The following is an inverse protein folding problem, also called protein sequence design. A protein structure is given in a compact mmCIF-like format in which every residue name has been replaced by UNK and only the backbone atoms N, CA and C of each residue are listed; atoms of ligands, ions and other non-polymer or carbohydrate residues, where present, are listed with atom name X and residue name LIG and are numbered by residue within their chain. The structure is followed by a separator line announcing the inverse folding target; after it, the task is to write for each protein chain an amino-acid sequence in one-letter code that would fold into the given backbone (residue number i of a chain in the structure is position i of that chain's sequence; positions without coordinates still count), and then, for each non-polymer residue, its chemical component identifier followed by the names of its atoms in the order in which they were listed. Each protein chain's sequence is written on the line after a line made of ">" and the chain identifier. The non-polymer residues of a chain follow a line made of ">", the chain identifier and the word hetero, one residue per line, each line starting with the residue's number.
data_IF_006799670908
#
_entry.id   IF_006799670908
#
_cell.length_a   1.000
_cell.length_b   1.000
_cell.length_c   1.000
_cell.angle_alpha   90.00
_cell.angle_beta   90.00
_cell.angle_gamma   90.00
#
_symmetry.space_group_name_H-M   'P 1'
#
loop_
_entity.id
_entity.type
_entity.pdbx_description
1 polymer ?
#
# COMPACT_ATOMS: atom_id res chain seq x y z
N UNK A 1 33.29 -28.95 0.12
CA UNK A 1 33.44 -28.54 0.59
C UNK A 1 33.17 -28.14 0.35
N UNK A 2 32.67 -27.63 0.54
CA UNK A 2 32.33 -26.60 0.93
C UNK A 2 31.91 -26.20 -0.06
N UNK A 3 32.20 -25.98 -0.17
CA UNK A 3 31.47 -25.27 -0.81
C UNK A 3 32.20 -24.14 -1.09
N UNK A 4 32.66 -23.75 -1.59
CA UNK A 4 33.15 -22.18 -1.22
C UNK A 4 32.36 -21.23 -2.17
N UNK A 5 31.73 -21.57 -3.31
CA UNK A 5 31.06 -20.09 -3.78
C UNK A 5 29.86 -19.79 -2.62
N UNK A 6 29.81 -20.94 -1.70
CA UNK A 6 28.76 -20.71 -0.38
C UNK A 6 29.86 -19.19 0.56
N UNK A 7 30.50 -19.32 0.69
CA UNK A 7 31.22 -18.82 1.48
C UNK A 7 32.04 -17.55 0.93
N UNK A 8 31.85 -17.48 -0.60
CA UNK A 8 32.45 -16.35 -1.02
C UNK A 8 31.20 -14.76 -1.05
N UNK A 9 30.08 -15.53 -0.65
CA UNK A 9 28.81 -14.58 -0.56
C UNK A 9 28.40 -13.91 0.89
N UNK A 10 29.04 -13.03 1.40
CA UNK A 10 28.46 -12.20 2.69
C UNK A 10 27.27 -12.49 3.38
N UNK A 11 26.84 -12.62 4.41
CA UNK A 11 25.78 -13.35 5.25
C UNK A 11 24.75 -11.98 5.30
N UNK A 12 25.58 -10.63 5.08
CA UNK A 12 24.90 -9.10 4.93
C UNK A 12 24.23 -9.77 3.49
N UNK A 13 24.35 -10.14 2.54
CA UNK A 13 24.45 -9.94 0.79
C UNK A 13 23.36 -10.68 1.42
N UNK A 14 23.24 -11.74 1.67
CA UNK A 14 21.98 -12.61 1.58
C UNK A 14 20.79 -12.07 2.46
N UNK A 15 21.38 -11.62 3.53
CA UNK A 15 20.04 -11.17 3.97
C UNK A 15 19.24 -9.96 3.52
N UNK A 16 20.53 -8.96 2.76
CA UNK A 16 19.46 -8.00 1.86
C UNK A 16 18.73 -8.46 0.66
N UNK A 17 19.15 -9.48 0.20
CA UNK A 17 18.78 -9.89 -0.98
C UNK A 17 17.43 -11.07 -0.51
N UNK A 18 17.50 -11.09 0.44
CA UNK A 18 16.24 -11.80 1.15
C UNK A 18 15.35 -10.51 1.28
N UNK A 19 15.83 -9.99 2.23
CA UNK A 19 15.01 -8.44 2.95
C UNK A 19 14.35 -7.67 1.36
N UNK A 20 14.68 -7.64 0.09
CA UNK A 20 14.42 -7.54 -0.91
C UNK A 20 12.99 -7.87 -1.61
N UNK A 21 13.54 -8.85 -1.60
CA UNK A 21 12.28 -10.18 -1.58
C UNK A 21 11.17 -9.93 -1.25
N UNK A 22 11.41 -9.65 0.07
CA UNK A 22 10.25 -9.66 1.71
C UNK A 22 9.40 -8.15 1.29
N UNK A 23 10.18 -7.36 0.61
CA UNK A 23 9.94 -6.25 0.41
C UNK A 23 8.69 -5.89 -0.75
N UNK A 24 9.55 -6.72 -1.77
CA UNK A 24 8.58 -6.44 -3.13
C UNK A 24 7.10 -7.67 -2.46
N UNK A 25 7.36 -8.35 -2.16
CA UNK A 25 6.05 -9.06 -1.69
C UNK A 25 5.17 -8.28 -0.79
N UNK A 26 5.99 -7.35 0.14
CA UNK A 26 4.97 -6.30 1.17
C UNK A 26 4.10 -5.07 0.00
N UNK A 27 4.95 -4.61 -0.93
CA UNK A 27 4.50 -3.94 -1.81
C UNK A 27 3.14 -4.81 -2.86
N UNK A 28 3.18 -5.53 -3.32
CA UNK A 28 2.77 -6.28 -3.81
C UNK A 28 1.01 -6.29 -3.20
N UNK A 29 1.46 -7.05 -2.00
CA UNK A 29 0.05 -7.14 -0.87
C UNK A 29 -0.58 -5.96 -0.76
N UNK A 30 0.45 -4.94 0.11
CA UNK A 30 -0.47 -3.71 0.11
C UNK A 30 -0.82 -3.13 -0.85
N UNK A 31 -0.42 -3.37 -2.20
CA UNK A 31 -1.11 -2.53 -3.52
C UNK A 31 -2.32 -3.14 -3.66
N UNK A 32 -2.91 -4.44 -2.90
CA UNK A 32 -4.64 -4.89 -3.16
C UNK A 32 -5.31 -4.92 -2.30
N UNK A 33 -4.60 -4.23 -1.18
CA UNK A 33 -5.28 -4.41 -0.03
C UNK A 33 -6.10 -3.63 0.42
N UNK A 34 -7.40 -3.96 1.20
CA UNK A 34 -8.28 -2.43 1.23
C UNK A 34 -7.84 -2.32 2.69
N UNK A 35 -7.55 -3.04 3.87
CA UNK A 35 -7.64 -2.35 4.90
C UNK A 35 -5.93 -2.74 5.45
N UNK A 36 -5.69 -2.45 6.45
CA UNK A 36 -4.01 -1.58 6.65
C UNK A 36 -3.88 -3.58 6.90
N UNK A 37 -2.35 -3.79 6.64
CA UNK A 37 -2.39 -5.28 7.01
C UNK A 37 -1.55 -5.59 8.64
N UNK A 38 -1.85 -6.40 9.24
CA UNK A 38 -1.14 -6.60 10.42
C UNK A 38 0.30 -6.91 10.27
N UNK A 39 1.40 -6.84 11.03
CA UNK A 39 2.43 -7.29 10.44
C UNK A 39 2.54 -8.80 11.13
N UNK A 40 1.69 -9.36 12.00
CA UNK A 40 1.77 -10.77 12.03
C UNK A 40 1.22 -11.44 10.86
N UNK A 41 0.21 -10.90 10.12
CA UNK A 41 0.14 -11.41 8.86
C UNK A 41 0.62 -12.00 7.97
N UNK A 42 1.54 -10.86 7.88
CA UNK A 42 2.95 -10.42 6.59
C UNK A 42 4.08 -11.92 7.32
N UNK A 43 3.82 -11.46 8.56
CA UNK A 43 5.44 -12.60 8.72
C UNK A 43 4.82 -13.81 8.50
N UNK A 44 3.33 -14.03 8.92
CA UNK A 44 2.83 -15.11 8.44
C UNK A 44 2.78 -15.98 7.07
N UNK A 45 2.17 -14.94 6.13
CA UNK A 45 2.34 -15.07 4.89
C UNK A 45 3.93 -15.70 4.24
N UNK A 46 4.59 -14.86 4.43
CA UNK A 46 6.30 -14.27 3.99
C UNK A 46 6.93 -15.55 4.99
N UNK A 47 7.09 -15.63 6.04
CA UNK A 47 7.82 -16.92 6.53
C UNK A 47 8.65 -15.96 7.24
N UNK A 48 8.19 -15.13 7.66
CA UNK A 48 9.60 -14.35 7.90
C UNK A 48 9.14 -13.92 9.84
N UNK A 49 9.92 -13.60 10.21
CA UNK A 49 9.25 -13.23 11.74
C UNK A 49 8.81 -11.78 11.97
N UNK A 50 7.67 -11.46 12.76
CA UNK A 50 7.32 -9.88 13.05
C UNK A 50 8.17 -9.02 12.97
N UNK A 51 9.46 -9.39 13.72
CA UNK A 51 9.92 -7.81 14.02
C UNK A 51 10.65 -7.78 13.03
N UNK A 52 10.93 -8.44 12.31
CA UNK A 52 11.58 -8.37 11.03
C UNK A 52 11.07 -7.37 10.08
N UNK A 53 9.54 -8.40 9.89
CA UNK A 53 8.83 -7.45 9.40
C UNK A 53 8.51 -5.77 9.37
N UNK A 54 7.99 -5.87 10.81
CA UNK A 54 8.28 -4.42 11.26
C UNK A 54 9.65 -3.71 10.51
N UNK A 55 10.72 -3.94 11.11
CA UNK A 55 12.00 -3.49 10.48
C UNK A 55 11.77 -3.03 9.25
N UNK A 56 11.32 -3.99 7.93
CA UNK A 56 11.35 -3.59 7.09
C UNK A 56 10.32 -2.94 6.35
N UNK A 57 8.92 -3.03 7.06
CA UNK A 57 8.46 -1.81 6.76
C UNK A 57 8.48 -0.57 7.08
N UNK A 58 9.43 -0.23 8.41
CA UNK A 58 9.99 1.44 9.04
C UNK A 58 11.07 1.65 7.71
N UNK A 59 11.94 0.49 7.94
CA UNK A 59 12.75 1.09 6.41
C UNK A 59 12.38 1.63 5.13
N UNK A 60 10.93 0.16 4.75
CA UNK A 60 10.02 1.35 3.48
C UNK A 60 10.15 2.78 3.18
N UNK A 61 9.23 2.35 4.62
CA UNK A 61 8.29 4.16 4.50
C UNK A 61 9.30 4.83 4.74
N UNK A 62 10.81 4.97 5.50
CA UNK A 62 12.12 6.13 5.30
C UNK A 62 11.96 6.69 3.89
N UNK A 63 12.10 5.01 2.99
CA UNK A 63 12.50 5.35 1.96
C UNK A 63 12.10 5.85 1.11
N UNK A 64 10.53 5.58 0.82
CA UNK A 64 9.60 6.64 0.09
C UNK A 64 10.04 7.89 0.46
N UNK A 65 9.70 8.15 1.63
CA UNK A 65 9.92 9.94 2.18
C UNK A 65 11.30 9.89 1.09
N UNK A 66 12.65 9.80 1.42
CA UNK A 66 13.27 9.87 1.53
C UNK A 66 13.24 10.40 -0.17
N UNK A 67 12.50 9.49 -0.60
CA UNK A 67 12.46 9.39 -2.71
C UNK A 67 11.36 10.03 -2.75
N UNK A 68 10.77 10.97 -2.35
CA UNK A 68 9.59 12.08 -2.35
C UNK A 68 9.18 11.36 -3.27
N UNK A 69 8.36 9.94 -2.61
CA UNK A 69 7.38 9.06 -3.52
C UNK A 69 5.87 10.02 -3.11
N UNK A 70 5.16 9.90 -4.13
CA UNK A 70 3.63 10.58 -4.13
C UNK A 70 2.76 9.20 -3.08
N UNK A 71 3.17 8.80 -2.64
CA UNK A 71 2.70 7.91 -1.28
C UNK A 71 3.73 7.43 -0.23
N UNK A 72 3.22 6.90 0.77
CA UNK A 72 3.54 7.11 1.91
C UNK A 72 3.44 5.56 2.45
N UNK A 73 3.93 4.75 3.34
CA UNK A 73 3.30 3.71 3.72
C UNK A 73 3.26 3.97 5.28
N UNK A 74 1.99 4.09 6.12
CA UNK A 74 2.04 4.28 6.94
C UNK A 74 1.15 2.99 8.16
N UNK A 75 1.50 3.23 9.61
CA UNK A 75 1.24 2.11 10.43
C UNK A 75 -0.32 2.42 11.28
N UNK A 76 -1.68 1.65 10.65
CA UNK A 76 -2.31 2.51 11.05
C UNK A 76 -3.27 1.14 11.68
N UNK A 77 -4.37 1.75 12.35
CA UNK A 77 -4.87 0.56 13.14
C UNK A 77 -4.49 -0.90 13.37
N UNK A 78 -3.01 -0.72 13.54
CA UNK A 78 -2.13 -2.17 14.13
C UNK A 78 -1.92 -2.60 12.60
N UNK A 79 -1.87 -1.83 11.79
CA UNK A 79 -1.57 -2.50 10.27
C UNK A 79 -0.63 -1.36 9.86
N UNK A 80 -0.35 -1.93 8.07
CA UNK A 80 0.30 -0.94 7.06
C UNK A 80 -0.26 -1.05 5.99
N UNK A 81 -0.35 0.15 5.44
CA UNK A 81 -1.22 0.22 4.48
C UNK A 81 -0.46 1.34 3.72
N UNK A 82 -0.36 1.33 2.35
CA UNK A 82 -0.06 2.68 1.47
C UNK A 82 -1.11 3.97 1.10
N UNK A 83 -1.03 5.21 1.63
CA UNK A 83 -1.79 6.67 1.19
C UNK A 83 -0.84 7.31 0.64
N UNK A 84 -1.50 7.95 0.08
CA UNK A 84 -1.25 9.39 -0.80
C UNK A 84 -0.64 10.30 -0.19
N UNK A 85 0.83 10.58 -0.31
CA UNK A 85 1.29 11.27 0.76
C UNK A 85 0.67 12.99 0.84
N UNK A 86 0.53 13.29 1.57
CA UNK A 86 -0.34 14.40 2.18
C UNK A 86 0.12 15.48 1.19
N UNK A 87 0.93 16.05 0.86
CA UNK A 87 1.49 17.49 -0.37
C UNK A 87 1.06 17.08 -1.41
N UNK A 88 0.53 15.62 -1.85
CA UNK A 88 -0.12 15.66 -2.98
C UNK A 88 -1.81 15.80 -2.89
N UNK A 89 -2.64 15.99 -1.44
CA UNK A 89 -3.96 16.35 -1.59
C UNK A 89 -4.87 16.82 -2.42
N UNK A 90 -4.46 17.97 -3.01
CA UNK A 90 -4.46 18.72 -4.05
C UNK A 90 -5.47 17.93 -5.22
N UNK A 91 -3.89 17.29 -5.87
CA UNK A 91 -4.21 16.48 -6.89
C UNK A 91 -5.03 15.35 -6.51
N UNK A 92 -5.07 14.52 -5.66
CA UNK A 92 -6.16 13.37 -5.41
C UNK A 92 -7.63 14.34 -4.97
N UNK A 93 -7.63 15.18 -4.69
CA UNK A 93 -8.87 15.62 -4.48
C UNK A 93 -9.43 15.82 -5.46
N UNK A 94 -8.87 16.43 -6.81
CA UNK A 94 -9.30 16.73 -7.74
C UNK A 94 -9.46 15.77 -8.46
N UNK A 95 -8.38 14.58 -8.39
CA UNK A 95 -8.91 13.15 -9.50
C UNK A 95 -9.98 12.82 -8.84
N UNK A 96 -10.28 12.61 -7.66
CA UNK A 96 -11.47 12.34 -6.86
C UNK A 96 -13.09 12.62 -7.24
N UNK A 97 -13.05 14.31 -7.43
CA UNK A 97 -14.10 14.84 -7.59
C UNK A 97 -14.30 14.72 -8.90
N UNK A 98 -13.15 14.99 -10.06
CA UNK A 98 -13.69 14.68 -11.51
C UNK A 98 -14.23 13.18 -11.98
N UNK A 99 -13.65 12.04 -11.34
CA UNK A 99 -14.05 11.27 -11.45
C UNK A 99 -15.25 10.71 -11.18
N UNK A 100 -15.75 11.08 -10.14
CA UNK A 100 -17.18 10.87 -9.33
C UNK A 100 -18.03 11.99 -10.01
N UNK A 101 -17.48 12.58 -10.71
CA UNK A 101 -18.34 13.53 -11.51
C UNK A 101 -18.93 12.84 -12.93
N UNK A 102 -17.82 11.97 -13.59
CA UNK A 102 -18.08 11.53 -14.16
C UNK A 102 -18.94 10.36 -14.57
N UNK A 103 -18.75 9.79 -12.87
CA UNK A 103 -19.37 8.63 -12.84
C UNK A 103 -20.89 9.24 -12.91
N UNK A 104 -21.17 9.87 -11.75
CA UNK A 104 -22.27 9.92 -11.77
C UNK A 104 -23.28 10.55 -12.94
N UNK A 105 -22.25 10.92 -13.95
CA UNK A 105 -22.86 11.75 -15.04
C UNK A 105 -23.33 10.49 -16.07
N UNK A 106 -22.34 9.74 -15.91
CA UNK A 106 -22.64 8.10 -16.31
C UNK A 106 -23.77 7.27 -16.11
N UNK A 107 -23.91 7.68 -14.90
CA UNK A 107 -25.10 6.73 -13.77
C UNK A 107 -26.33 7.34 -14.18
N UNK A 108 -26.27 8.80 -14.49
CA UNK A 108 -27.43 9.72 -14.88
C UNK A 108 -28.16 9.09 -15.98
N UNK A 109 -26.94 8.77 -17.17
CA UNK A 109 -27.56 8.71 -18.24
C UNK A 109 -28.05 7.18 -18.27
N UNK A 110 -27.34 6.31 -17.66
CA UNK A 110 -28.25 4.96 -17.61
C UNK A 110 -29.22 4.69 -16.87
N UNK A 111 -28.88 5.15 -15.74
CA UNK A 111 -30.43 4.98 -14.37
C UNK A 111 -29.97 5.51 -13.24
N UNK A 112 -29.45 6.68 -13.63
CA UNK A 112 -29.93 7.85 -12.67
C UNK A 112 -29.81 7.50 -11.48
N UNK A 113 -30.51 6.29 -11.22
CA UNK A 113 -30.64 6.56 -9.74
C UNK A 113 -29.85 5.68 -8.95
N UNK A 114 -29.13 5.84 -9.10
CA UNK A 114 -27.85 4.94 -8.74
C UNK A 114 -27.37 5.88 -7.65
N UNK A 115 -27.18 6.54 -7.53
CA UNK A 115 -26.42 7.17 -7.42
C UNK A 115 -26.70 7.64 -5.75
N UNK A 116 -26.65 7.91 -5.91
CA UNK A 116 -27.29 8.18 -4.96
C UNK A 116 -26.16 7.88 -4.15
N UNK A 117 -25.94 7.41 -3.80
CA UNK A 117 -25.66 7.43 -2.99
C UNK A 117 -25.15 7.28 -1.65
N UNK A 118 -24.60 7.25 -1.67
CA UNK A 118 -23.73 7.20 -1.00
C UNK A 118 -22.66 7.57 -0.23
N UNK A 119 -22.07 7.53 -0.25
CA UNK A 119 -21.42 7.16 -0.08
C UNK A 119 -20.37 7.68 0.37
N UNK A 120 -20.26 7.90 0.69
CA UNK A 120 -19.23 8.07 0.95
C UNK A 120 -18.53 8.52 1.17
N UNK A 121 -17.72 8.90 1.02
CA UNK A 121 -16.46 8.82 1.26
C UNK A 121 -16.01 9.05 1.70
N UNK A 122 -15.21 8.59 2.13
CA UNK A 122 -14.34 8.41 3.28
C UNK A 122 -14.00 7.82 2.78
N UNK A 123 -13.76 7.90 2.42
CA UNK A 123 -13.02 7.22 2.18
C UNK A 123 -12.51 7.40 1.58
N UNK A 124 -12.12 7.63 1.76
CA UNK A 124 -11.93 7.74 1.29
C UNK A 124 -12.36 7.95 1.53
N UNK A 125 -12.56 7.86 1.17
CA UNK A 125 -12.74 7.78 0.92
C UNK A 125 -12.89 7.30 0.18
N UNK A 126 -12.76 7.72 0.18
CA UNK A 126 -12.84 6.53 -0.05
C UNK A 126 -13.26 6.08 -0.44
N UNK A 127 -12.40 6.17 -0.57
CA UNK A 127 -12.85 5.58 -1.07
C UNK A 127 -12.79 5.35 -1.67
N UNK A 128 -13.16 5.76 -1.56
CA UNK A 128 -13.56 5.39 -2.24
C UNK A 128 -14.42 5.47 -2.28
N UNK A 129 -14.16 5.63 -2.85
CA UNK A 129 -14.80 5.11 -2.90
C UNK A 129 -14.81 4.58 -3.40
N UNK A 130 -14.42 4.11 -3.48
CA UNK A 130 -14.21 3.34 -4.11
C UNK A 130 -14.69 3.14 -4.04
N UNK A 131 -14.81 3.64 -4.14
CA UNK A 131 -15.19 3.30 -5.20
C UNK A 131 -16.13 3.00 -5.13
N UNK A 132 -15.24 3.83 -5.03
CA UNK A 132 -16.11 3.05 -5.63
C UNK A 132 -16.17 2.83 -5.70
N UNK A 133 -16.24 3.17 -5.87
CA UNK A 133 -16.27 2.46 -5.38
C UNK A 133 -16.66 2.05 -5.99
#
# INVERSE_FOLDING_TARGET
>A
MDTPEQNDVPLTEFAEAADGEVRRAIEAILMVAVDPVAPNLLAQLLEVPARRVEAICDDMASLYHRERRGFTMERVAGGYRFQSHPDQAPWVERFVLEGQSRRLTAAALETLAIVAYKQPVSRVQMSAIRGVD
#
